data_IF_175256636719
#
_entry.id   IF_175256636719
#
_cell.length_a   1.000
_cell.length_b   1.000
_cell.length_c   1.000
_cell.angle_alpha   90.00
_cell.angle_beta   90.00
_cell.angle_gamma   90.00
#
_symmetry.space_group_name_H-M   'P 1'
#
loop_
_entity.id
_entity.type
_entity.pdbx_description
1 polymer ?
#
# COMPACT_ATOMS: atom_id res chain seq x y z
N UNK A 1 -12.18 42.46 -9.47
CA UNK A 1 -13.09 40.98 -9.26
C UNK A 1 -12.25 40.25 -8.06
N UNK A 2 -12.49 40.83 -6.38
CA UNK A 2 -11.95 38.95 -6.24
C UNK A 2 -11.54 38.23 -7.02
N UNK A 3 -10.57 37.98 -7.45
CA UNK A 3 -10.24 37.10 -8.08
C UNK A 3 -10.12 35.29 -7.17
N UNK A 4 -11.30 34.52 -7.61
CA UNK A 4 -11.26 33.25 -6.63
C UNK A 4 -10.57 32.35 -7.55
N UNK A 5 -10.53 31.16 -6.77
CA UNK A 5 -9.55 29.59 -7.13
C UNK A 5 -10.17 29.05 -8.04
N UNK A 6 -9.01 29.08 -8.98
CA UNK A 6 -9.32 28.12 -10.19
C UNK A 6 -8.43 26.99 -10.62
N UNK A 7 -9.16 25.64 -10.37
CA UNK A 7 -9.04 24.63 -10.82
C UNK A 7 -8.92 24.68 -13.00
N UNK A 8 -7.71 23.61 -12.64
CA UNK A 8 -7.74 23.38 -14.20
C UNK A 8 -8.05 21.85 -14.42
N UNK A 9 -7.78 21.06 -13.14
CA UNK A 9 -7.86 19.43 -13.87
C UNK A 9 -8.20 18.85 -12.31
N UNK A 10 -9.77 18.22 -12.84
CA UNK A 10 -10.50 17.69 -12.13
C UNK A 10 -9.71 15.71 -12.33
N UNK A 11 -9.30 14.96 -11.39
CA UNK A 11 -9.58 13.45 -12.26
C UNK A 11 -9.85 12.36 -11.31
N UNK A 12 -10.55 11.65 -12.19
CA UNK A 12 -10.76 10.44 -10.52
C UNK A 12 -10.22 9.08 -11.05
N UNK A 13 -9.73 8.10 -9.77
CA UNK A 13 -9.54 6.78 -9.94
C UNK A 13 -10.38 5.74 -9.76
N UNK A 14 -11.30 4.96 -9.71
CA UNK A 14 -12.46 4.44 -9.30
C UNK A 14 -12.40 2.41 -9.05
N UNK A 15 -13.15 2.51 -8.26
CA UNK A 15 -13.27 0.91 -8.19
C UNK A 15 -14.46 0.72 -8.00
N UNK A 16 -15.49 -0.72 -7.64
CA UNK A 16 -16.10 -1.40 -7.37
C UNK A 16 -17.23 -0.36 -6.89
N UNK A 17 -16.70 -0.04 -5.63
CA UNK A 17 -17.31 0.69 -4.15
C UNK A 17 -16.81 1.84 -3.72
N UNK A 18 -15.67 2.27 -4.03
CA UNK A 18 -14.33 3.48 -4.13
C UNK A 18 -14.42 4.09 -4.99
N UNK A 19 -14.12 5.54 -4.60
CA UNK A 19 -13.18 6.12 -5.69
C UNK A 19 -12.39 7.57 -4.93
N UNK A 20 -11.30 7.96 -5.75
CA UNK A 20 -10.58 9.23 -5.31
C UNK A 20 -10.27 9.88 -6.38
N UNK A 21 -10.72 11.08 -6.04
CA UNK A 21 -10.54 12.70 -6.74
C UNK A 21 -9.86 13.64 -6.28
N UNK A 22 -8.97 13.89 -7.24
CA UNK A 22 -7.84 14.32 -7.27
C UNK A 22 -8.11 15.93 -7.82
N UNK A 23 -8.17 17.18 -7.08
CA UNK A 23 -8.53 18.44 -7.64
C UNK A 23 -6.88 19.50 -7.48
N UNK A 24 -6.63 19.27 -8.72
CA UNK A 24 -4.85 19.68 -8.60
C UNK A 24 -4.87 21.34 -9.40
N UNK A 25 -3.87 21.17 -9.30
CA UNK A 25 -3.31 22.79 -10.35
C UNK A 25 -3.83 24.11 -9.70
N UNK A 26 -4.40 24.24 -8.61
CA UNK A 26 -4.82 25.57 -8.04
C UNK A 26 -3.94 26.46 -8.35
N UNK A 27 -3.60 27.71 -8.33
CA UNK A 27 -3.38 28.77 -8.77
C UNK A 27 -3.12 29.28 -6.97
N UNK A 28 -3.86 28.89 -6.16
CA UNK A 28 -3.26 29.06 -4.89
C UNK A 28 -3.38 28.03 -3.78
N UNK A 29 -3.61 27.81 -2.84
CA UNK A 29 -3.72 26.80 -1.55
C UNK A 29 -5.50 26.84 -1.12
N UNK A 30 -6.07 25.79 -1.18
CA UNK A 30 -7.12 25.91 -0.94
C UNK A 30 -7.76 24.71 -0.04
N UNK A 31 -9.11 24.55 0.31
CA UNK A 31 -9.67 23.68 1.06
C UNK A 31 -10.50 23.26 -0.23
N UNK A 32 -11.72 22.20 -0.04
CA UNK A 32 -12.14 21.54 -0.87
C UNK A 32 -13.51 20.60 -0.55
N UNK A 33 -14.47 20.90 -0.36
CA UNK A 33 -16.11 20.17 -0.31
C UNK A 33 -16.36 19.28 -1.54
N UNK A 34 -16.37 18.15 -1.57
CA UNK A 34 -16.75 17.44 -2.79
C UNK A 34 -18.50 17.10 -2.18
N UNK A 35 -19.06 17.42 -2.86
CA UNK A 35 -20.66 16.64 -2.45
C UNK A 35 -20.57 15.72 -4.31
N UNK A 36 -21.27 14.28 -3.70
CA UNK A 36 -21.68 13.42 -4.48
C UNK A 36 -22.87 12.45 -4.20
N UNK A 37 -23.12 11.75 -5.43
CA UNK A 37 -24.81 11.05 -5.51
C UNK A 37 -25.05 9.80 -6.91
N UNK A 38 -26.11 9.49 -7.14
CA UNK A 38 -26.17 9.06 -7.95
C UNK A 38 -27.03 9.90 -8.77
N UNK A 39 -27.72 10.51 -8.30
CA UNK A 39 -28.96 11.75 -8.98
C UNK A 39 -28.07 13.12 -9.25
N UNK A 40 -27.78 14.06 -10.50
CA UNK A 40 -27.36 15.36 -10.23
C UNK A 40 -28.06 16.09 -9.55
N UNK A 41 -29.67 15.82 -8.98
CA UNK A 41 -29.94 17.27 -8.32
C UNK A 41 -30.16 16.86 -6.81
N UNK A 42 -29.91 15.33 -6.31
CA UNK A 42 -29.81 14.86 -4.99
C UNK A 42 -28.34 14.28 -4.13
N UNK A 43 -27.15 15.12 -4.17
CA UNK A 43 -25.60 14.92 -4.28
C UNK A 43 -25.87 14.60 -2.80
N UNK A 44 -26.34 13.75 -1.80
CA UNK A 44 -26.55 13.55 -0.01
C UNK A 44 -25.04 12.92 -0.07
N UNK A 45 -24.37 12.63 -0.26
CA UNK A 45 -22.82 12.14 0.27
C UNK A 45 -21.86 13.45 0.32
N UNK A 46 -21.18 13.69 1.21
CA UNK A 46 -19.92 14.38 1.42
C UNK A 46 -18.54 13.49 1.70
N UNK A 47 -17.46 14.22 0.85
CA UNK A 47 -16.30 14.14 1.57
C UNK A 47 -15.43 15.80 1.48
N UNK A 48 -14.76 16.15 2.29
CA UNK A 48 -14.20 17.17 2.70
C UNK A 48 -12.45 16.88 2.82
N UNK A 49 -11.28 18.20 2.45
CA UNK A 49 -10.13 18.09 3.08
C UNK A 49 -10.59 19.33 3.39
N UNK A 50 -9.71 20.09 4.83
CA UNK A 50 -9.64 20.99 5.31
C UNK A 50 -8.59 22.00 5.43
N UNK A 51 -7.11 21.07 4.89
CA UNK A 51 -6.55 21.83 4.75
C UNK A 51 -6.16 22.64 3.47
N UNK A 52 -5.08 23.32 3.67
CA UNK A 52 -5.30 24.72 2.75
C UNK A 52 -3.72 23.87 1.80
N UNK A 53 -3.94 23.20 -0.13
CA UNK A 53 -3.16 22.59 -0.34
C UNK A 53 -3.19 23.02 -2.06
N UNK A 54 -2.20 23.40 -2.84
CA UNK A 54 -2.56 23.79 -3.90
C UNK A 54 -3.11 22.32 -4.96
N UNK A 55 -2.75 21.19 -4.05
CA UNK A 55 -3.72 20.01 -4.80
C UNK A 55 -4.39 19.02 -3.87
N UNK A 56 -5.37 18.88 -3.90
CA UNK A 56 -6.35 18.22 -2.83
C UNK A 56 -6.38 17.07 -3.61
N UNK A 57 -6.95 15.73 -2.34
CA UNK A 57 -7.34 14.39 -3.01
C UNK A 57 -8.44 13.81 -1.73
N UNK A 58 -9.21 13.50 -2.37
CA UNK A 58 -10.84 13.13 -1.41
C UNK A 58 -10.80 11.74 -2.05
N UNK A 59 -11.16 10.97 -0.47
CA UNK A 59 -11.63 9.55 -0.97
C UNK A 59 -13.40 9.70 -0.40
N UNK A 60 -13.45 8.97 -1.87
CA UNK A 60 -15.14 8.25 -1.80
C UNK A 60 -15.47 6.58 -1.26
N UNK A 61 -16.21 6.21 -0.31
CA UNK A 61 -16.09 4.68 0.35
C UNK A 61 -17.75 4.97 -0.15
N UNK A 62 -18.01 3.29 -0.13
CA UNK A 62 -20.09 2.81 -0.04
C UNK A 62 -20.40 3.17 -1.30
N UNK A 63 -19.75 3.25 -2.29
CA UNK A 63 -20.45 3.33 -3.60
C UNK A 63 -20.80 2.06 -4.02
N UNK A 64 -22.42 2.00 -5.40
CA UNK A 64 -22.59 0.70 -5.42
C UNK A 64 -21.73 0.42 -6.91
N UNK A 65 -21.48 -0.60 -7.10
CA UNK A 65 -20.80 -1.38 -8.28
C UNK A 65 -21.74 -1.22 -9.56
N UNK A 66 -21.05 -0.93 -10.88
CA UNK A 66 -21.52 -0.27 -12.13
C UNK A 66 -22.69 0.82 -12.26
N UNK A 67 -22.12 1.77 -11.02
CA UNK A 67 -22.92 2.54 -10.89
C UNK A 67 -22.71 4.06 -11.42
N UNK A 68 -23.34 4.70 -12.28
CA UNK A 68 -22.84 6.49 -12.54
C UNK A 68 -22.97 7.00 -11.31
N UNK A 69 -21.78 7.81 -10.80
CA UNK A 69 -22.25 8.65 -9.74
C UNK A 69 -21.67 9.84 -10.26
N UNK A 70 -22.29 10.73 -9.53
CA UNK A 70 -22.35 12.23 -10.06
C UNK A 70 -21.70 13.19 -8.89
N UNK A 71 -20.41 14.21 -9.43
CA UNK A 71 -20.35 14.70 -8.07
C UNK A 71 -19.85 16.61 -8.46
N UNK A 72 -20.23 17.16 -7.66
CA UNK A 72 -19.92 18.70 -7.36
C UNK A 72 -18.70 19.48 -6.54
N UNK A 73 -17.39 20.00 -6.92
CA UNK A 73 -16.63 20.06 -6.30
C UNK A 73 -16.89 21.47 -5.51
N UNK A 74 -16.78 22.09 -4.68
CA UNK A 74 -16.65 23.67 -3.92
C UNK A 74 -15.47 23.89 -3.38
N UNK A 75 -14.43 24.96 -4.01
CA UNK A 75 -13.09 24.88 -3.45
C UNK A 75 -13.06 26.25 -3.10
N UNK A 76 -12.53 26.72 -2.18
CA UNK A 76 -12.56 27.80 -1.41
C UNK A 76 -11.27 28.21 -0.90
N UNK A 77 -10.62 29.40 -1.30
CA UNK A 77 -9.43 30.13 -0.78
C UNK A 77 -10.04 30.26 0.49
N UNK A 78 -8.01 30.86 1.11
CA UNK A 78 -8.74 30.71 2.59
C UNK A 78 -9.44 32.44 3.11
N UNK A 79 -9.49 33.62 2.09
CA UNK A 79 -10.26 34.70 2.12
C UNK A 79 -12.00 34.59 2.02
N UNK A 80 -12.50 32.86 2.05
CA UNK A 80 -13.72 32.56 1.73
C UNK A 80 -14.40 32.59 0.46
N UNK A 81 -13.51 33.06 -0.53
CA UNK A 81 -14.23 33.18 -1.45
C UNK A 81 -13.93 31.74 -2.57
N UNK A 82 -15.07 30.99 -2.79
CA UNK A 82 -15.39 29.57 -2.95
C UNK A 82 -16.01 29.80 -4.81
N UNK A 83 -15.64 28.62 -5.57
CA UNK A 83 -15.53 28.24 -6.92
C UNK A 83 -16.41 27.31 -6.72
N UNK A 84 -17.78 27.24 -7.52
CA UNK A 84 -18.28 25.58 -7.26
C UNK A 84 -18.11 25.05 -8.94
N UNK A 85 -17.60 24.06 -9.13
CA UNK A 85 -17.56 23.29 -10.50
C UNK A 85 -18.07 22.61 -10.48
N UNK A 86 -19.22 21.97 -11.53
CA UNK A 86 -20.18 21.26 -11.38
C UNK A 86 -20.06 21.25 -13.22
N UNK A 87 -20.76 19.65 -13.76
CA UNK A 87 -21.05 18.30 -12.85
C UNK A 87 -20.00 17.20 -13.86
N UNK A 88 -19.24 17.08 -12.47
CA UNK A 88 -18.39 15.26 -12.48
C UNK A 88 -19.21 14.45 -12.38
N UNK A 89 -19.17 12.88 -13.49
CA UNK A 89 -18.89 11.99 -13.03
C UNK A 89 -18.42 11.12 -12.76
N UNK A 90 -18.20 9.68 -12.80
CA UNK A 90 -17.60 8.74 -13.17
C UNK A 90 -18.51 7.60 -12.98
N UNK A 91 -18.26 6.17 -13.34
CA UNK A 91 -18.83 4.69 -13.63
C UNK A 91 -17.71 3.98 -12.46
N UNK A 92 -18.47 3.15 -11.28
CA UNK A 92 -17.77 2.49 -10.40
C UNK A 92 -18.07 1.12 -11.77
N UNK A 93 -16.47 0.44 -11.03
CA UNK A 93 -16.29 -0.80 -11.80
C UNK A 93 -17.14 -1.99 -11.51
N UNK A 94 -17.92 -2.91 -12.69
CA UNK A 94 -18.67 -4.21 -12.42
C UNK A 94 -18.03 -4.67 -10.78
N UNK A 95 -19.26 -5.37 -10.05
CA UNK A 95 -18.78 -6.36 -8.76
C UNK A 95 -18.58 -7.62 -9.34
N UNK A 96 -17.95 -8.58 -8.62
CA UNK A 96 -17.45 -9.44 -9.43
C UNK A 96 -18.48 -10.38 -8.62
N UNK A 97 -18.87 -10.95 -9.86
CA UNK A 97 -19.80 -12.25 -8.83
C UNK A 97 -18.71 -13.48 -8.16
N UNK A 98 -19.32 -13.76 -7.09
CA UNK A 98 -18.64 -14.90 -6.05
C UNK A 98 -19.33 -16.39 -6.59
N UNK A 99 -18.61 -17.10 -7.14
CA UNK A 99 -19.13 -18.61 -7.68
C UNK A 99 -18.10 -18.86 -6.09
N UNK A 100 -18.99 -20.16 -5.68
CA UNK A 100 -18.33 -21.31 -4.82
C UNK A 100 -18.75 -22.92 -5.24
N UNK A 101 -17.39 -23.06 -5.20
CA UNK A 101 -17.81 -24.39 -6.19
C UNK A 101 -18.24 -25.09 -6.72
N UNK A 102 -17.59 -26.28 -7.42
CA UNK A 102 -17.67 -28.21 -7.24
C UNK A 102 -16.68 -28.21 -8.57
N UNK A 103 -15.97 -29.71 -8.50
CA UNK A 103 -14.89 -29.80 -9.54
C UNK A 103 -15.78 -30.38 -10.85
N UNK A 104 -15.50 -30.07 -11.88
CA UNK A 104 -14.85 -31.60 -13.01
C UNK A 104 -14.33 -31.17 -14.19
N UNK A 105 -13.32 -31.97 -14.59
CA UNK A 105 -12.21 -31.82 -15.92
C UNK A 105 -12.16 -30.87 -16.75
N UNK A 106 -10.69 -30.85 -16.44
CA UNK A 106 -9.62 -30.83 -18.20
C UNK A 106 -9.81 -29.70 -19.42
N UNK A 107 -8.75 -29.15 -18.96
CA UNK A 107 -7.94 -28.73 -20.33
C UNK A 107 -8.45 -27.24 -20.47
N UNK A 108 -6.88 -25.99 -20.69
CA UNK A 108 -6.74 -25.06 -21.36
C UNK A 108 -6.35 -23.52 -20.71
N UNK A 109 -4.87 -23.65 -20.27
CA UNK A 109 -4.64 -22.06 -20.20
C UNK A 109 -4.97 -20.57 -19.97
N UNK A 110 -4.25 -19.98 -19.33
CA UNK A 110 -4.47 -18.66 -18.66
C UNK A 110 -5.41 -17.92 -18.47
N UNK A 111 -5.01 -17.68 -16.49
CA UNK A 111 -3.89 -17.11 -15.82
C UNK A 111 -4.11 -15.73 -15.25
N UNK A 112 -4.95 -15.62 -14.57
CA UNK A 112 -5.46 -14.01 -14.37
C UNK A 112 -5.89 -13.85 -12.83
N UNK A 113 -5.12 -14.22 -11.82
CA UNK A 113 -5.40 -13.56 -10.43
C UNK A 113 -6.79 -12.92 -9.66
N UNK A 114 -7.14 -13.51 -8.87
CA UNK A 114 -8.27 -13.25 -8.43
C UNK A 114 -7.57 -11.37 -7.49
N UNK A 115 -8.23 -10.62 -7.33
CA UNK A 115 -7.65 -9.45 -6.34
C UNK A 115 -8.75 -9.81 -5.54
N UNK A 116 -7.52 -9.75 -4.08
CA UNK A 116 -8.05 -9.83 -2.99
C UNK A 116 -8.26 -8.43 -2.37
N UNK A 117 -9.68 -8.54 -1.17
CA UNK A 117 -10.41 -7.25 -0.44
C UNK A 117 -9.37 -6.00 -0.24
N UNK A 118 -9.51 -4.77 -0.29
CA UNK A 118 -8.40 -3.61 0.19
C UNK A 118 -8.65 -3.66 1.33
N UNK A 119 -7.00 -4.18 2.12
CA UNK A 119 -6.55 -3.90 3.33
C UNK A 119 -5.71 -2.95 3.84
N UNK A 120 -5.73 -2.01 3.13
CA UNK A 120 -5.25 -0.66 3.13
C UNK A 120 -5.38 0.18 4.52
N UNK A 121 -4.66 -0.22 5.90
CA UNK A 121 -4.70 0.80 6.63
C UNK A 121 -4.21 2.31 7.18
N UNK A 122 -3.29 2.83 6.09
CA UNK A 122 -3.06 4.10 5.50
C UNK A 122 -2.23 4.24 4.92
N UNK A 123 -2.06 5.71 4.01
CA UNK A 123 -1.03 5.50 2.96
C UNK A 123 -0.65 6.70 2.95
N UNK A 124 1.07 6.96 2.89
CA UNK A 124 1.48 8.19 2.39
C UNK A 124 1.89 8.02 1.17
N UNK A 125 2.11 9.46 0.28
CA UNK A 125 2.70 9.56 -0.94
C UNK A 125 2.78 10.83 -1.27
N UNK A 126 4.25 10.83 -2.19
CA UNK A 126 4.71 12.50 -2.89
C UNK A 126 5.20 12.31 -4.17
N UNK A 127 4.87 13.17 -4.73
CA UNK A 127 5.09 13.47 -6.57
C UNK A 127 5.88 14.31 -6.58
N UNK A 128 7.04 14.41 -7.20
CA UNK A 128 7.67 15.72 -7.85
C UNK A 128 7.48 16.24 -9.45
N UNK A 129 7.83 17.22 -9.30
CA UNK A 129 7.88 17.57 -11.03
C UNK A 129 8.95 17.04 -11.44
N UNK A 130 9.99 17.07 -11.18
CA UNK A 130 10.94 15.91 -11.65
C UNK A 130 12.35 15.74 -10.71
N UNK A 131 12.86 14.70 -11.24
CA UNK A 131 13.70 14.46 -10.47
C UNK A 131 15.55 13.94 -11.70
N UNK A 132 16.33 15.02 -11.25
CA UNK A 132 17.15 15.28 -12.42
C UNK A 132 18.09 13.67 -12.17
N UNK A 133 18.69 13.43 -13.12
CA UNK A 133 20.16 12.47 -13.19
C UNK A 133 20.85 12.74 -12.07
N UNK A 134 21.60 11.62 -10.71
CA UNK A 134 22.26 12.20 -9.81
C UNK A 134 21.32 12.35 -8.60
N UNK A 135 19.78 12.90 -8.41
CA UNK A 135 19.43 13.88 -7.29
C UNK A 135 18.64 12.79 -7.02
N UNK A 136 18.24 12.76 -5.68
CA UNK A 136 17.29 11.90 -4.64
C UNK A 136 16.23 12.32 -4.60
N UNK A 137 15.10 11.88 -4.70
CA UNK A 137 13.64 12.07 -4.51
C UNK A 137 13.57 11.24 -2.83
N UNK A 138 12.98 12.13 -2.01
CA UNK A 138 12.72 11.83 -0.39
C UNK A 138 11.34 12.04 -0.42
N UNK A 139 10.69 10.67 0.56
CA UNK A 139 9.49 10.82 0.56
C UNK A 139 9.09 10.75 2.49
N UNK A 140 9.58 12.24 3.15
CA UNK A 140 9.47 11.28 4.50
C UNK A 140 7.80 11.20 4.67
N UNK A 141 7.71 10.28 5.93
CA UNK A 141 6.35 9.71 6.18
C UNK A 141 6.07 9.92 7.89
N UNK A 142 5.37 10.60 8.51
CA UNK A 142 5.10 10.46 9.80
C UNK A 142 3.51 10.28 9.86
N UNK A 143 3.44 9.16 10.49
CA UNK A 143 2.14 8.09 10.58
C UNK A 143 2.20 7.19 11.62
N UNK A 144 1.86 7.64 12.57
CA UNK A 144 2.35 6.51 13.21
C UNK A 144 1.69 5.16 12.71
N UNK A 145 0.67 4.76 11.92
CA UNK A 145 0.00 3.36 11.18
C UNK A 145 0.90 3.10 10.46
N UNK A 146 1.73 3.70 9.92
CA UNK A 146 2.79 3.16 8.69
C UNK A 146 4.40 3.32 9.57
N UNK A 147 4.50 1.91 9.96
CA UNK A 147 6.17 1.71 10.07
C UNK A 147 7.93 2.20 9.26
N UNK A 148 7.24 2.50 7.70
CA UNK A 148 7.74 3.17 6.95
C UNK A 148 8.05 4.48 7.55
N UNK A 149 9.32 5.08 7.98
CA UNK A 149 9.29 6.57 8.33
C UNK A 149 9.89 7.36 6.92
N UNK A 150 10.67 6.73 6.09
CA UNK A 150 10.89 7.32 4.48
C UNK A 150 11.25 6.52 3.51
N UNK A 151 11.15 6.72 2.39
CA UNK A 151 11.83 6.40 1.09
C UNK A 151 12.67 7.30 0.60
N UNK A 152 13.67 6.72 0.03
CA UNK A 152 14.45 7.57 -0.59
C UNK A 152 15.28 7.02 -2.10
N UNK A 153 14.92 7.23 -3.01
CA UNK A 153 15.72 7.12 -4.54
C UNK A 153 16.73 7.89 -4.48
N UNK A 154 17.62 7.47 -5.03
CA UNK A 154 18.88 8.15 -5.73
C UNK A 154 18.52 7.72 -7.37
N UNK A 155 18.17 8.67 -8.09
CA UNK A 155 17.80 8.21 -9.71
C UNK A 155 19.33 8.33 -10.51
N UNK A 156 19.56 7.64 -11.34
CA UNK A 156 20.61 7.80 -12.32
C UNK A 156 19.87 8.19 -13.50
N UNK A 157 19.06 8.24 -13.70
CA UNK A 157 18.10 8.66 -15.10
C UNK A 157 17.16 9.50 -14.72
N UNK A 158 16.71 10.73 -15.69
CA UNK A 158 15.85 12.15 -15.23
C UNK A 158 14.70 11.47 -15.63
N UNK A 159 13.67 12.00 -14.93
CA UNK A 159 12.75 11.60 -14.61
C UNK A 159 11.58 12.80 -14.56
N UNK A 160 10.36 12.37 -14.73
CA UNK A 160 9.46 13.72 -14.64
C UNK A 160 7.88 13.08 -14.44
N UNK A 161 7.63 13.91 -13.09
CA UNK A 161 6.48 13.69 -12.72
C UNK A 161 6.85 12.54 -11.80
N UNK A 162 7.16 11.64 -11.45
CA UNK A 162 7.54 10.51 -10.70
C UNK A 162 6.60 10.84 -9.19
N UNK A 163 5.95 9.27 -9.00
CA UNK A 163 5.57 9.86 -7.30
C UNK A 163 5.59 8.21 -6.82
N UNK A 164 5.55 8.29 -5.66
CA UNK A 164 5.82 7.20 -4.86
C UNK A 164 4.60 6.95 -4.03
N UNK A 165 3.95 5.91 -3.55
CA UNK A 165 3.16 5.81 -1.96
C UNK A 165 3.66 4.77 -1.58
N UNK A 166 3.46 4.71 -0.40
CA UNK A 166 3.52 4.00 0.74
C UNK A 166 2.23 3.48 1.39
N UNK A 167 1.86 2.47 1.28
CA UNK A 167 0.33 2.15 1.89
C UNK A 167 0.82 0.71 3.12
N UNK A 168 0.49 0.99 4.20
CA UNK A 168 0.21 -0.16 4.94
C UNK A 168 -0.58 -1.02 5.08
N UNK A 169 -0.55 -2.08 5.61
CA UNK A 169 -1.81 -3.00 5.13
C UNK A 169 -2.37 -3.84 6.66
N UNK A 170 -3.87 -4.50 6.95
CA UNK A 170 -4.19 -4.90 7.78
C UNK A 170 -3.71 -6.40 8.12
N UNK A 171 -3.77 -7.46 6.85
CA UNK A 171 -3.41 -8.13 6.33
C UNK A 171 -2.41 -8.78 5.20
N UNK A 172 -1.76 -9.67 5.14
CA UNK A 172 -1.20 -10.10 4.25
C UNK A 172 -2.18 -10.18 3.14
N UNK A 173 -1.41 -9.65 1.78
CA UNK A 173 -2.55 -9.51 0.57
C UNK A 173 -2.30 -10.70 -0.28
N UNK A 174 -0.85 -11.42 0.08
CA UNK A 174 -0.47 -12.65 -0.46
C UNK A 174 -1.21 -14.29 0.26
N UNK A 175 -0.73 -15.19 -0.92
CA UNK A 175 -1.24 -16.63 0.07
C UNK A 175 0.19 -16.69 1.03
N UNK A 176 1.11 -16.88 0.33
CA UNK A 176 2.33 -17.14 1.24
C UNK A 176 2.76 -16.02 2.16
N UNK A 177 3.57 -16.60 3.23
CA UNK A 177 3.52 -15.64 4.17
C UNK A 177 5.40 -14.98 4.33
N UNK A 178 5.37 -14.20 4.82
CA UNK A 178 6.84 -13.56 4.14
C UNK A 178 8.16 -13.70 5.51
N UNK A 179 7.24 -13.98 6.83
CA UNK A 179 8.41 -14.44 7.74
C UNK A 179 7.26 -15.15 8.99
N UNK A 180 7.57 -15.89 9.45
CA UNK A 180 7.22 -16.47 11.02
C UNK A 180 6.50 -15.58 11.75
N UNK A 181 6.95 -14.45 12.25
CA UNK A 181 6.56 -13.16 12.49
C UNK A 181 6.67 -11.78 11.35
N UNK A 182 5.53 -11.27 11.65
CA UNK A 182 5.41 -10.34 10.65
C UNK A 182 4.48 -9.00 11.79
N UNK A 183 5.31 -8.13 11.56
CA UNK A 183 5.24 -6.61 12.02
C UNK A 183 4.01 -6.09 11.29
N UNK A 184 4.44 -5.67 10.29
CA UNK A 184 3.77 -4.92 9.27
C UNK A 184 3.70 -5.45 7.35
N UNK A 185 2.71 -5.47 6.90
CA UNK A 185 2.86 -5.71 5.51
C UNK A 185 2.69 -3.94 5.04
N UNK A 186 3.17 -3.71 3.92
CA UNK A 186 3.36 -2.74 3.19
C UNK A 186 3.02 -3.01 1.41
N UNK A 187 2.73 -1.84 0.70
CA UNK A 187 2.87 -2.14 -0.55
C UNK A 187 3.22 -0.64 -0.85
N UNK A 188 4.52 -0.97 -1.79
CA UNK A 188 5.47 0.61 -2.38
C UNK A 188 4.77 0.63 -3.57
N UNK A 189 3.89 1.78 -3.91
CA UNK A 189 3.71 1.89 -5.61
C UNK A 189 4.36 2.84 -5.89
N UNK A 190 4.07 2.94 -7.35
CA UNK A 190 5.15 4.00 -8.11
C UNK A 190 4.32 4.57 -9.50
N UNK A 191 4.83 5.65 -9.95
CA UNK A 191 4.39 5.79 -11.23
C UNK A 191 5.35 7.01 -11.89
N UNK A 192 5.76 6.71 -13.27
CA UNK A 192 6.19 7.77 -14.24
C UNK A 192 7.94 7.58 -13.85
N UNK A 193 8.40 6.92 -12.90
CA UNK A 193 9.74 5.93 -13.20
C UNK A 193 9.52 4.94 -12.51
N UNK A 194 10.60 3.76 -13.29
CA UNK A 194 11.06 2.24 -13.54
C UNK A 194 11.86 2.13 -12.45
N UNK A 195 12.09 0.93 -12.11
CA UNK A 195 13.32 0.70 -10.95
C UNK A 195 14.65 0.55 -11.81
N UNK A 196 14.56 0.24 -12.87
CA UNK A 196 16.19 0.77 -13.71
C UNK A 196 16.09 1.89 -13.65
N UNK A 197 15.18 3.32 -13.53
CA UNK A 197 15.65 4.61 -13.34
C UNK A 197 16.48 4.93 -11.84
N UNK A 198 16.33 3.99 -11.11
CA UNK A 198 17.00 4.66 -9.81
C UNK A 198 18.50 3.69 -9.89
N UNK A 199 19.79 4.21 -9.22
CA UNK A 199 20.76 3.50 -8.25
C UNK A 199 20.64 2.80 -7.46
N UNK A 200 20.02 3.34 -6.25
CA UNK A 200 19.58 2.97 -5.36
C UNK A 200 18.11 3.41 -4.35
N UNK A 201 17.11 2.56 -4.10
CA UNK A 201 16.35 2.75 -3.14
C UNK A 201 16.58 2.07 -2.01
N UNK A 202 15.98 3.21 -1.09
CA UNK A 202 16.35 3.12 0.42
C UNK A 202 14.78 3.17 1.15
N UNK A 203 14.79 1.80 2.16
CA UNK A 203 13.75 2.50 3.06
C UNK A 203 13.74 2.17 4.30
N UNK A 204 13.76 3.41 5.26
CA UNK A 204 13.65 3.19 6.26
C UNK A 204 12.42 3.26 7.19
N UNK A 205 12.71 2.07 8.13
CA UNK A 205 11.58 1.96 8.95
C UNK A 205 11.34 1.76 10.30
N UNK A 206 10.70 1.60 11.03
CA UNK A 206 10.90 1.37 12.81
C UNK A 206 9.86 -0.08 13.20
N UNK A 207 10.69 -0.30 14.29
CA UNK A 207 9.90 -1.58 14.70
C UNK A 207 9.56 -1.07 16.11
N UNK A 208 8.36 -1.52 16.87
CA UNK A 208 7.89 -1.12 17.91
C UNK A 208 8.52 -1.99 19.16
N UNK A 209 9.28 -1.66 20.09
CA UNK A 209 10.40 -2.83 21.41
C UNK A 209 9.13 -3.62 21.90
N UNK A 210 7.60 -2.85 22.17
CA UNK A 210 6.42 -3.87 22.52
C UNK A 210 6.52 -4.97 22.09
N UNK A 211 6.41 -4.99 20.72
CA UNK A 211 6.52 -5.54 19.81
C UNK A 211 7.19 -6.79 19.78
N UNK A 212 8.36 -6.31 19.75
CA UNK A 212 9.82 -7.43 19.68
C UNK A 212 9.87 -8.36 20.80
N UNK A 213 9.48 -7.80 22.10
CA UNK A 213 9.48 -8.22 23.41
C UNK A 213 8.42 -9.14 23.04
N UNK A 214 6.93 -8.67 23.21
CA UNK A 214 6.00 -9.68 23.14
C UNK A 214 5.82 -10.53 21.83
N UNK A 215 6.83 -10.77 20.68
CA UNK A 215 7.20 -11.41 19.86
C UNK A 215 8.45 -12.25 19.84
N UNK A 216 9.32 -12.04 21.34
CA UNK A 216 10.58 -12.69 21.78
C UNK A 216 11.55 -12.81 20.46
N UNK A 217 11.63 -11.37 19.12
CA UNK A 217 12.30 -11.28 18.44
C UNK A 217 13.62 -10.16 18.81
N UNK A 218 14.63 -10.20 18.81
CA UNK A 218 15.63 -9.76 19.47
C UNK A 218 15.82 -8.09 18.23
N UNK A 219 16.20 -7.18 18.10
CA UNK A 219 16.18 -6.54 17.16
C UNK A 219 17.21 -6.14 16.09
N UNK A 220 18.33 -7.05 16.26
CA UNK A 220 19.42 -7.60 14.99
C UNK A 220 18.60 -9.00 13.87
N UNK A 221 17.36 -9.35 14.76
CA UNK A 221 16.47 -10.24 13.55
C UNK A 221 15.49 -10.08 12.69
N UNK A 222 15.07 -8.32 12.70
CA UNK A 222 14.60 -8.07 11.88
C UNK A 222 14.99 -7.70 10.36
N UNK A 223 14.48 -8.17 9.71
CA UNK A 223 14.51 -7.42 7.89
C UNK A 223 13.20 -7.11 7.43
N UNK A 224 13.38 -6.84 6.51
CA UNK A 224 12.45 -6.31 5.53
C UNK A 224 12.43 -7.25 3.90
N UNK A 225 11.47 -7.64 3.63
CA UNK A 225 10.65 -8.99 3.21
C UNK A 225 10.39 -7.91 1.77
N UNK A 226 10.99 -8.44 0.63
CA UNK A 226 10.28 -8.01 -1.04
C UNK A 226 9.12 -9.09 -1.35
N UNK A 227 8.53 -9.07 -1.93
CA UNK A 227 7.76 -9.97 -2.61
C UNK A 227 8.34 -9.68 -4.17
N UNK A 228 8.62 -10.56 -4.99
CA UNK A 228 9.28 -10.78 -6.23
C UNK A 228 9.41 -12.24 -7.05
N UNK A 229 9.33 -12.18 -8.27
CA UNK A 229 9.28 -13.58 -8.68
C UNK A 229 8.44 -14.78 -7.99
N UNK A 230 7.24 -14.55 -8.07
CA UNK A 230 6.41 -15.13 -6.69
C UNK A 230 6.77 -15.60 -5.76
N UNK A 231 8.22 -15.18 -4.57
CA UNK A 231 8.53 -15.20 -3.61
C UNK A 231 9.22 -14.34 -2.63
N UNK A 232 8.95 -14.67 -1.36
CA UNK A 232 9.51 -13.34 -0.56
C UNK A 232 10.50 -13.43 -0.85
N UNK A 233 11.41 -12.34 -0.78
CA UNK A 233 13.19 -12.32 -0.52
C UNK A 233 13.51 -11.20 0.78
N UNK A 234 14.41 -11.93 1.21
CA UNK A 234 15.12 -11.10 2.01
C UNK A 234 15.92 -10.00 1.50
N UNK A 235 15.57 -9.01 2.58
CA UNK A 235 16.62 -7.88 1.98
C UNK A 235 18.21 -7.48 2.98
N UNK A 236 18.74 -7.08 2.37
CA UNK A 236 19.57 -6.56 3.43
C UNK A 236 19.30 -5.24 4.05
N UNK A 237 18.97 -5.92 5.32
CA UNK A 237 18.81 -4.47 6.32
C UNK A 237 19.52 -4.21 7.85
N UNK A 238 19.83 -3.37 8.24
CA UNK A 238 20.50 -2.36 8.60
C UNK A 238 20.17 -2.20 10.05
N UNK A 239 20.35 -2.62 11.30
CA UNK A 239 19.68 -1.57 12.38
C UNK A 239 20.68 -0.44 12.08
N UNK A 240 20.13 0.79 12.12
CA UNK A 240 20.60 2.36 12.66
C UNK A 240 20.82 2.61 13.79
N UNK A 241 20.06 2.54 14.71
CA UNK A 241 19.76 3.04 16.13
C UNK A 241 19.06 2.10 16.82
N UNK A 242 19.00 1.97 17.83
CA UNK A 242 17.75 1.36 19.14
C UNK A 242 17.29 2.85 20.23
N UNK A 243 16.54 3.02 20.79
CA UNK A 243 16.12 3.40 21.92
C UNK A 243 15.42 2.79 22.56
N UNK A 244 14.48 3.50 23.66
CA UNK A 244 13.30 2.73 24.74
C UNK A 244 12.27 2.39 23.96
N UNK A 245 11.37 2.89 23.18
CA UNK A 245 10.56 2.84 22.22
C UNK A 245 10.82 2.12 20.65
N UNK A 246 11.31 2.18 20.27
CA UNK A 246 11.65 2.12 18.71
C UNK A 246 13.29 1.33 18.51
N UNK A 247 13.01 -0.08 17.62
CA UNK A 247 14.32 -0.10 16.91
C UNK A 247 14.37 0.73 15.52
N UNK A 248 15.43 1.61 14.86
CA UNK A 248 15.14 1.97 13.21
C UNK A 248 15.91 1.17 12.46
N UNK A 249 15.87 1.34 11.41
CA UNK A 249 16.02 0.27 10.65
C UNK A 249 16.56 1.22 8.96
N UNK A 250 17.47 1.08 8.31
CA UNK A 250 17.52 1.10 6.81
C UNK A 250 17.76 -0.18 5.95
N UNK A 251 17.01 -0.23 4.97
CA UNK A 251 17.07 -1.32 3.92
C UNK A 251 17.35 -1.38 2.57
N UNK A 252 17.85 -1.92 1.55
CA UNK A 252 18.18 -1.15 0.32
C UNK A 252 17.27 -2.58 -0.53
N UNK A 253 16.07 -1.97 -1.06
CA UNK A 253 15.36 -2.78 -2.33
C UNK A 253 15.73 -2.60 -4.04
N UNK A 254 15.89 -3.58 -4.55
CA UNK A 254 15.97 -3.45 -6.04
C UNK A 254 14.41 -2.83 -7.07
N UNK A 255 13.77 -2.65 -5.69
CA UNK A 255 12.65 -2.07 -6.63
C UNK A 255 11.27 -1.96 -5.60
N UNK A 256 10.28 -1.22 -6.63
CA UNK A 256 9.04 -1.15 -5.68
C UNK A 256 8.02 -2.83 -5.86
N UNK A 257 7.45 -2.92 -4.75
CA UNK A 257 6.46 -4.02 -4.88
C UNK A 257 5.52 -4.77 -2.92
N UNK A 258 5.48 -5.37 -3.28
CA UNK A 258 4.61 -5.51 -1.78
C UNK A 258 6.07 -6.13 -0.56
N UNK A 259 5.30 -5.68 0.29
CA UNK A 259 6.94 -6.02 1.48
C UNK A 259 6.32 -5.90 2.79
N UNK A 260 7.14 -7.01 3.73
CA UNK A 260 6.96 -7.03 4.71
C UNK A 260 7.87 -6.73 5.64
N UNK A 261 7.83 -6.11 6.95
CA UNK A 261 8.74 -6.35 8.30
C UNK A 261 8.50 -7.00 9.15
N UNK A 262 9.32 -8.18 9.12
CA UNK A 262 9.43 -9.13 10.11
C UNK A 262 10.54 -9.80 10.30
N UNK A 263 10.96 -11.01 11.18
CA UNK A 263 11.76 -11.17 11.56
C UNK A 263 12.46 -12.09 10.58
N UNK A 264 13.98 -13.06 10.46
CA UNK A 264 14.58 -13.43 9.35
C UNK A 264 14.42 -14.50 8.87
N UNK A 265 13.37 -15.33 9.83
CA UNK A 265 12.68 -16.64 9.74
C UNK A 265 12.01 -16.38 9.10
N UNK A 266 12.03 -17.14 7.48
CA UNK A 266 10.91 -16.76 7.02
C UNK A 266 10.02 -17.78 6.73
N UNK A 267 8.76 -17.35 6.48
CA UNK A 267 7.09 -17.95 7.13
C UNK A 267 7.40 -19.32 6.59
N UNK A 268 6.59 -19.82 7.39
CA UNK A 268 6.12 -21.86 7.28
C UNK A 268 5.44 -21.53 5.49
N UNK A 269 5.67 -22.39 4.50
CA UNK A 269 4.22 -22.30 3.22
C UNK A 269 3.97 -23.76 3.88
N UNK A 270 2.62 -23.69 3.19
CA UNK A 270 1.93 -25.13 3.34
C UNK A 270 2.38 -26.03 2.81
N UNK A 271 3.14 -25.84 1.68
CA UNK A 271 4.32 -27.00 0.99
C UNK A 271 5.31 -27.83 1.85
N UNK A 272 6.37 -26.64 3.00
CA UNK A 272 6.97 -27.27 3.81
C UNK A 272 6.61 -27.56 4.59
N UNK A 273 5.23 -27.79 5.39
CA UNK A 273 4.42 -28.16 6.17
C UNK A 273 4.39 -29.96 5.62
N UNK A 274 3.79 -29.81 4.24
CA UNK A 274 3.74 -30.99 3.55
C UNK A 274 4.79 -31.81 3.38
N UNK A 275 5.66 -30.68 3.35
CA UNK A 275 7.11 -32.29 3.10
C UNK A 275 7.70 -32.41 4.42
N UNK A 276 7.85 -31.68 5.29
CA UNK A 276 8.46 -32.16 6.91
C UNK A 276 6.99 -33.41 7.50
N UNK A 277 5.72 -33.16 6.85
CA UNK A 277 5.30 -34.26 7.17
C UNK A 277 5.46 -35.63 6.57
N UNK A 278 5.91 -35.26 4.88
CA UNK A 278 5.94 -36.52 3.75
C UNK A 278 7.51 -37.32 4.82
N UNK A 279 7.96 -36.54 5.27
CA UNK A 279 9.87 -36.51 5.30
C UNK A 279 9.43 -37.48 6.93
N UNK A 280 8.72 -36.99 7.84
CA UNK A 280 8.65 -37.68 8.91
C UNK A 280 7.78 -39.27 8.73
N UNK A 281 6.81 -39.17 7.83
CA UNK A 281 6.62 -40.70 7.74
C UNK A 281 7.40 -41.58 6.81
N UNK A 282 8.17 -40.89 5.87
CA UNK A 282 9.60 -41.80 5.40
C UNK A 282 10.61 -42.04 6.39
N UNK A 283 10.16 -41.62 7.46
CA UNK A 283 11.77 -41.77 8.47
C UNK A 283 13.15 -41.05 8.24
N UNK A 284 13.26 -40.23 7.27
CA UNK A 284 13.93 -39.15 6.92
C UNK A 284 14.36 -37.97 7.68
N UNK A 285 12.77 -37.14 8.17
CA UNK A 285 13.03 -36.53 9.20
C UNK A 285 13.78 -36.41 10.39
N UNK A 286 14.65 -35.16 10.79
CA UNK A 286 14.96 -35.25 12.70
C UNK A 286 13.92 -34.61 13.06
N UNK A 287 12.51 -34.08 12.76
CA UNK A 287 11.62 -32.82 13.44
C UNK A 287 11.14 -34.18 14.57
N UNK A 288 10.64 -34.39 15.81
CA UNK A 288 9.72 -35.10 16.15
C UNK A 288 8.39 -34.51 15.95
N UNK A 289 7.28 -35.86 16.21
CA UNK A 289 5.82 -35.72 15.59
C UNK A 289 5.81 -34.01 16.44
N UNK A 290 6.02 -34.08 17.75
CA UNK A 290 5.75 -32.75 18.18
C UNK A 290 5.98 -30.65 17.67
N UNK A 291 7.03 -31.14 17.10
CA UNK A 291 8.11 -29.93 16.49
C UNK A 291 6.61 -30.22 15.53
N UNK A 292 6.69 -31.00 14.47
CA UNK A 292 5.77 -31.08 13.22
C UNK A 292 4.37 -30.30 13.71
N UNK A 293 3.64 -30.80 14.20
CA UNK A 293 2.39 -30.42 15.21
C UNK A 293 2.36 -28.75 15.55
N UNK A 294 3.29 -28.39 16.42
CA UNK A 294 3.76 -26.75 16.36
C UNK A 294 4.18 -26.41 15.56
N UNK A 295 4.83 -26.75 14.24
CA UNK A 295 4.36 -26.01 12.59
C UNK A 295 3.98 -26.09 12.29
N UNK A 296 2.45 -27.17 12.26
CA UNK A 296 1.22 -27.13 11.90
C UNK A 296 0.34 -25.96 12.27
N UNK A 297 0.25 -26.19 14.09
CA UNK A 297 -0.54 -24.56 14.62
C UNK A 297 -0.12 -23.69 14.38
N UNK A 298 1.32 -23.34 14.33
CA UNK A 298 1.60 -22.08 14.19
C UNK A 298 1.33 -21.89 12.63
N UNK A 299 1.15 -22.28 11.49
CA UNK A 299 0.87 -21.93 10.41
C UNK A 299 -0.82 -21.90 10.50
N UNK A 300 -1.91 -22.56 10.39
CA UNK A 300 -2.94 -22.46 11.11
C UNK A 300 -3.73 -21.62 12.21
N UNK A 301 -2.88 -21.09 13.39
CA UNK A 301 -3.24 -20.48 14.36
C UNK A 301 -3.04 -19.19 14.39
N UNK A 302 -3.32 -18.30 13.12
CA UNK A 302 -3.33 -17.07 12.99
C UNK A 302 -4.56 -16.56 13.62
#
# INVERSE_FOLDING_TARGET
APNGPNSSRVSTSVSSTSATVTVGTMNETVNVTLLYGTAIGSLSSESLQTDFNESQVLSLSSLTASTLHHFNVTICDFNGNCVKNGTFNFTTSAAAAAEAAAASTSSGASGGGAAAASAVEASAGRQWDSLAAGSSGVLAINNEKIAVTGVVIDVKNAVTSPSITVESLTSNPLSATAAAKVYQYLNLKKSNIADSDASKITVNFRVSKSWLSSNGVADSDIVLWRYSGGNWNKLETKLVSSDGSFANYEAVTPGFSTFAIGNKEAGTSAFAIIDMIRDFYAGTSTLTAFDIIDQIRSFYGG
#
